data_IF_829637942174
#
_entry.id   IF_829637942174
#
_cell.length_a   1.000
_cell.length_b   1.000
_cell.length_c   1.000
_cell.angle_alpha   90.00
_cell.angle_beta   90.00
_cell.angle_gamma   90.00
#
_symmetry.space_group_name_H-M   'P 1'
#
loop_
_entity.id
_entity.type
_entity.pdbx_description
1 polymer ?
#
# COMPACT_ATOMS: atom_id res chain seq x y z
N UNK A 1 -31.43 12.21 -45.30
CA UNK A 1 -31.55 13.15 -44.18
C UNK A 1 -30.16 12.22 -42.97
N UNK A 2 -29.15 12.23 -43.62
CA UNK A 2 -28.00 11.70 -42.25
C UNK A 2 -28.35 10.86 -41.41
N UNK A 3 -28.07 9.64 -41.34
CA UNK A 3 -27.43 8.19 -40.65
C UNK A 3 -26.36 9.08 -39.44
N UNK A 4 -26.42 9.17 -38.26
CA UNK A 4 -25.24 9.70 -37.78
C UNK A 4 -24.66 8.25 -36.76
N UNK A 5 -23.67 7.87 -37.05
CA UNK A 5 -22.66 6.44 -36.81
C UNK A 5 -22.24 6.75 -35.59
N UNK A 6 -23.13 5.81 -34.55
CA UNK A 6 -22.79 5.16 -33.27
C UNK A 6 -21.24 4.81 -33.12
N UNK A 7 -20.15 5.67 -33.03
CA UNK A 7 -18.52 5.35 -32.81
C UNK A 7 -18.97 4.23 -31.58
N UNK A 8 -18.16 3.11 -32.16
CA UNK A 8 -17.78 1.78 -31.00
C UNK A 8 -16.24 2.54 -30.56
N UNK A 9 -16.15 1.91 -29.51
CA UNK A 9 -14.98 2.15 -28.89
C UNK A 9 -13.90 1.41 -29.56
N UNK A 10 -13.34 2.26 -30.21
CA UNK A 10 -11.88 1.39 -30.98
C UNK A 10 -10.88 1.00 -30.02
N UNK A 11 -10.77 -0.06 -29.69
CA UNK A 11 -9.99 -0.07 -28.44
C UNK A 11 -8.66 0.02 -29.12
N UNK A 12 -7.97 0.99 -28.19
CA UNK A 12 -6.67 1.61 -28.57
C UNK A 12 -5.30 0.66 -28.16
N UNK A 13 -5.10 0.17 -29.30
CA UNK A 13 -3.89 -0.92 -29.67
C UNK A 13 -3.11 0.12 -30.47
N UNK A 14 -2.78 1.22 -30.19
CA UNK A 14 -1.19 2.46 -30.92
C UNK A 14 -1.20 2.98 -29.86
N UNK A 15 -0.11 3.32 -29.78
CA UNK A 15 0.88 3.94 -28.52
C UNK A 15 -0.34 5.48 -29.24
N UNK A 16 -1.02 5.92 -28.06
CA UNK A 16 -1.34 6.96 -28.21
C UNK A 16 -0.22 7.97 -27.62
N UNK A 17 1.07 8.44 -27.74
CA UNK A 17 1.64 9.16 -27.16
C UNK A 17 0.82 10.14 -26.42
N UNK A 18 1.07 10.68 -25.05
CA UNK A 18 0.29 11.48 -24.34
C UNK A 18 1.09 12.32 -23.64
N UNK A 19 1.32 13.55 -24.59
CA UNK A 19 1.88 14.39 -23.38
C UNK A 19 1.53 15.23 -22.25
N UNK A 20 2.20 15.09 -21.32
CA UNK A 20 1.63 15.79 -20.01
C UNK A 20 1.75 17.30 -19.65
N UNK A 21 0.44 18.04 -18.87
CA UNK A 21 0.95 19.21 -18.93
C UNK A 21 2.03 19.16 -17.64
N UNK A 22 3.51 20.18 -18.07
CA UNK A 22 4.60 20.58 -16.72
C UNK A 22 3.85 21.06 -15.85
N UNK A 23 3.01 21.95 -16.09
CA UNK A 23 2.13 22.83 -14.97
C UNK A 23 1.15 22.39 -13.90
N UNK A 24 0.54 21.43 -14.34
CA UNK A 24 -0.71 20.74 -13.34
C UNK A 24 -0.54 19.05 -13.32
N UNK A 25 0.10 18.55 -14.38
CA UNK A 25 0.27 16.79 -14.53
C UNK A 25 -0.69 16.26 -15.33
N UNK A 26 -1.51 16.75 -15.32
CA UNK A 26 -2.92 16.22 -16.73
C UNK A 26 -2.22 15.86 -17.96
N UNK A 27 -2.65 14.45 -18.20
CA UNK A 27 -2.56 14.01 -19.19
C UNK A 27 -3.20 14.43 -20.28
N UNK A 28 -2.51 15.00 -21.29
CA UNK A 28 -3.83 15.80 -22.71
C UNK A 28 -3.11 15.08 -23.89
N UNK A 29 -4.16 15.51 -24.90
CA UNK A 29 -3.59 14.77 -26.30
C UNK A 29 -2.35 15.13 -27.04
N UNK A 30 -1.51 14.53 -27.92
CA UNK A 30 -0.48 15.48 -28.21
C UNK A 30 -0.95 16.12 -29.07
N UNK A 31 -2.18 16.00 -30.14
CA UNK A 31 -2.93 17.13 -30.60
C UNK A 31 -2.82 18.95 -30.03
N UNK A 32 -2.93 19.22 -28.40
CA UNK A 32 -3.42 19.93 -28.08
C UNK A 32 -2.35 20.74 -27.33
N UNK A 33 -2.23 22.07 -28.08
CA UNK A 33 -1.12 22.88 -27.23
C UNK A 33 -1.31 23.72 -26.04
N UNK A 34 -2.65 23.25 -25.50
CA UNK A 34 -3.32 23.84 -24.58
C UNK A 34 -3.44 23.05 -23.61
N UNK A 35 -3.12 23.13 -22.23
CA UNK A 35 -3.92 21.41 -21.08
C UNK A 35 -5.54 22.41 -20.74
N UNK A 36 -5.99 21.33 -20.76
CA UNK A 36 -7.32 20.75 -21.07
C UNK A 36 -8.09 21.30 -19.39
N UNK A 37 -6.95 21.08 -18.48
CA UNK A 37 -7.30 21.58 -17.25
C UNK A 37 -6.86 23.00 -16.85
N UNK A 38 -5.69 22.89 -16.84
CA UNK A 38 -5.25 24.59 -16.19
C UNK A 38 -4.83 25.98 -16.95
N UNK A 39 -5.28 25.20 -18.38
CA UNK A 39 -4.92 26.06 -19.78
C UNK A 39 -3.60 26.05 -19.64
N UNK A 40 -2.39 26.01 -19.16
CA UNK A 40 -1.16 26.25 -19.58
C UNK A 40 -0.72 25.68 -21.13
N UNK A 41 0.60 26.48 -21.83
CA UNK A 41 0.97 26.14 -23.15
C UNK A 41 1.19 24.39 -23.05
N UNK A 42 1.40 23.69 -23.53
CA UNK A 42 1.84 22.45 -23.87
C UNK A 42 3.20 22.94 -24.30
N UNK A 43 4.58 23.03 -23.76
CA UNK A 43 5.43 23.45 -24.38
C UNK A 43 6.15 21.80 -24.76
N UNK A 44 6.48 21.29 -26.08
CA UNK A 44 7.14 20.34 -26.50
C UNK A 44 8.40 20.82 -26.26
N UNK A 45 9.05 20.01 -24.82
CA UNK A 45 10.96 19.93 -24.39
C UNK A 45 10.97 18.77 -25.14
N UNK A 46 11.47 19.19 -26.32
CA UNK A 46 12.04 17.70 -27.18
C UNK A 46 13.68 17.24 -26.51
N UNK A 47 13.71 17.52 -25.39
CA UNK A 47 15.13 16.80 -24.71
C UNK A 47 14.92 15.24 -23.95
N UNK A 48 16.02 14.83 -23.65
CA UNK A 48 16.17 13.50 -22.90
C UNK A 48 15.65 14.06 -21.04
N UNK A 49 16.59 15.19 -21.02
CA UNK A 49 15.87 15.48 -19.37
C UNK A 49 14.27 16.07 -19.00
N UNK A 50 13.64 16.55 -20.56
CA UNK A 50 12.01 16.45 -20.06
C UNK A 50 11.54 15.48 -20.40
N UNK A 51 11.83 14.81 -20.94
CA UNK A 51 11.30 12.99 -20.60
C UNK A 51 11.40 12.76 -19.48
N UNK A 52 12.70 12.34 -18.89
CA UNK A 52 12.75 11.95 -17.41
C UNK A 52 12.03 12.83 -16.75
N UNK A 53 11.90 14.16 -16.74
CA UNK A 53 10.75 14.69 -15.58
C UNK A 53 10.00 14.82 -15.95
N UNK A 54 8.87 14.76 -17.01
CA UNK A 54 7.66 13.77 -17.60
C UNK A 54 7.17 12.47 -17.36
N UNK A 55 7.92 11.65 -17.19
CA UNK A 55 8.18 10.15 -17.13
C UNK A 55 7.98 9.89 -15.53
N UNK A 56 9.02 10.92 -14.73
CA UNK A 56 8.82 10.47 -13.24
C UNK A 56 7.42 11.43 -12.38
N UNK A 57 6.87 12.68 -13.36
CA UNK A 57 5.76 13.31 -12.87
C UNK A 57 4.19 12.11 -13.14
N UNK A 58 4.43 11.33 -14.47
CA UNK A 58 3.28 10.24 -14.54
C UNK A 58 3.33 9.63 -13.41
N UNK A 59 4.64 8.89 -13.20
CA UNK A 59 4.96 8.01 -11.86
C UNK A 59 4.15 8.30 -10.92
N UNK A 60 4.79 9.17 -10.14
CA UNK A 60 4.26 10.21 -9.30
C UNK A 60 2.87 10.26 -9.05
N UNK A 61 2.23 10.65 -10.16
CA UNK A 61 0.76 10.70 -10.56
C UNK A 61 0.03 9.85 -10.13
N UNK A 62 0.91 8.49 -10.88
CA UNK A 62 0.07 7.16 -10.60
C UNK A 62 0.35 6.60 -9.42
N UNK A 63 1.32 7.06 -8.59
CA UNK A 63 1.83 6.13 -7.66
C UNK A 63 0.62 6.90 -6.59
N UNK A 64 0.36 8.36 -6.42
CA UNK A 64 -0.87 8.76 -5.69
C UNK A 64 -2.15 8.32 -5.55
N UNK A 65 -2.45 8.26 -7.34
CA UNK A 65 -3.78 7.79 -7.47
C UNK A 65 -4.18 6.17 -6.67
N UNK A 66 -3.18 5.22 -7.26
CA UNK A 66 -2.96 4.12 -6.71
C UNK A 66 -2.48 4.13 -4.96
N UNK A 67 -2.24 5.25 -4.54
CA UNK A 67 -2.55 5.57 -2.89
C UNK A 67 -3.47 6.02 -2.56
N UNK A 68 -4.69 6.95 -3.18
CA UNK A 68 -5.81 7.36 -2.63
C UNK A 68 -6.26 5.80 -2.26
N UNK A 69 -6.73 5.17 -3.96
CA UNK A 69 -7.43 3.89 -4.41
C UNK A 69 -6.76 2.41 -3.04
N UNK A 70 -5.84 2.80 -2.76
CA UNK A 70 -5.03 2.09 -1.56
C UNK A 70 -5.04 2.33 -0.35
N UNK A 71 -5.52 3.69 -0.11
CA UNK A 71 -5.57 3.85 1.30
C UNK A 71 -6.39 3.52 2.18
N UNK A 72 -7.74 3.66 1.23
CA UNK A 72 -9.01 2.59 1.82
C UNK A 72 -8.75 0.84 1.74
N UNK A 73 -7.65 0.64 1.37
CA UNK A 73 -7.80 -1.49 1.11
C UNK A 73 -7.03 -1.58 2.09
N UNK A 74 -5.46 -0.52 2.03
CA UNK A 74 -3.89 -1.04 2.72
C UNK A 74 -4.36 -0.76 4.17
N UNK A 75 -5.27 0.23 4.35
CA UNK A 75 -4.81 0.37 5.95
C UNK A 75 -5.67 -0.54 6.38
N UNK A 76 -6.90 -1.30 6.32
CA UNK A 76 -7.67 -2.66 6.20
C UNK A 76 -6.41 -3.55 5.93
N UNK A 77 -5.96 -3.73 5.21
CA UNK A 77 -4.90 -4.93 4.88
C UNK A 77 -3.57 -4.81 5.69
N UNK A 78 -3.24 -4.07 5.98
CA UNK A 78 -1.82 -3.54 6.74
C UNK A 78 -2.14 -3.59 8.22
N UNK A 79 -3.75 -3.70 8.88
CA UNK A 79 -4.10 -3.41 10.05
C UNK A 79 -3.97 -5.02 10.11
N UNK A 80 -4.71 -5.94 9.15
CA UNK A 80 -5.00 -6.92 9.56
C UNK A 80 -3.44 -7.98 9.39
N UNK A 81 -2.50 -7.34 8.24
CA UNK A 81 -1.26 -7.72 8.53
C UNK A 81 -0.36 -7.92 10.13
N UNK A 82 -1.12 -6.82 10.76
CA UNK A 82 -0.04 -6.01 11.74
C UNK A 82 -0.82 -7.49 12.95
N UNK A 83 -2.52 -7.09 12.54
CA UNK A 83 -2.88 -8.18 13.64
C UNK A 83 -2.76 -9.86 13.56
N UNK A 84 -2.26 -10.49 12.27
CA UNK A 84 -1.84 -11.63 12.29
C UNK A 84 -0.57 -11.65 13.26
N UNK A 85 0.32 -10.38 12.78
CA UNK A 85 1.88 -11.00 13.46
C UNK A 85 2.13 -10.58 14.77
N UNK A 86 1.10 -9.46 15.67
CA UNK A 86 0.60 -9.87 16.99
C UNK A 86 0.27 -11.57 17.76
N UNK A 87 -0.78 -11.63 16.88
CA UNK A 87 -1.81 -12.97 16.99
C UNK A 87 -0.58 -13.58 17.53
N UNK A 88 0.40 -14.06 16.31
CA UNK A 88 1.32 -15.17 15.93
C UNK A 88 2.85 -15.12 17.30
N UNK A 89 2.63 -14.39 17.42
CA UNK A 89 3.56 -13.71 18.19
C UNK A 89 3.66 -13.94 19.99
N UNK A 90 1.96 -13.28 20.15
CA UNK A 90 1.55 -13.70 21.11
C UNK A 90 1.60 -15.50 21.77
N UNK A 91 0.74 -15.99 20.58
CA UNK A 91 0.41 -17.36 20.75
C UNK A 91 1.89 -18.30 20.78
N UNK A 92 2.84 -17.93 19.97
CA UNK A 92 4.31 -18.43 20.01
C UNK A 92 4.61 -18.19 21.79
N UNK A 93 4.86 -16.92 22.14
CA UNK A 93 5.07 -16.66 23.87
C UNK A 93 4.62 -17.37 24.73
N UNK A 94 2.95 -17.15 24.54
CA UNK A 94 2.00 -17.69 25.46
C UNK A 94 2.51 -19.32 25.61
N UNK A 95 2.79 -20.14 24.05
CA UNK A 95 2.87 -21.83 24.26
C UNK A 95 4.09 -21.77 24.47
N UNK A 96 5.41 -21.38 24.15
CA UNK A 96 6.46 -21.48 24.56
C UNK A 96 6.73 -21.58 25.93
N UNK A 97 6.09 -20.05 26.68
CA UNK A 97 5.77 -19.75 28.35
C UNK A 97 5.38 -21.01 28.77
N UNK A 98 4.12 -21.81 28.28
CA UNK A 98 3.83 -22.68 28.80
C UNK A 98 4.65 -24.31 28.72
N UNK A 99 4.78 -24.06 27.91
CA UNK A 99 5.92 -25.52 27.87
C UNK A 99 7.26 -25.61 28.76
N UNK A 100 7.66 -24.35 28.68
CA UNK A 100 8.54 -24.03 29.71
C UNK A 100 8.24 -24.46 31.61
N UNK A 101 7.27 -24.13 31.62
CA UNK A 101 6.09 -24.67 32.57
C UNK A 101 5.55 -25.65 33.04
N UNK A 102 5.93 -26.39 31.93
CA UNK A 102 5.58 -27.93 31.99
C UNK A 102 7.05 -28.43 32.94
N UNK A 103 8.32 -27.94 31.89
CA UNK A 103 9.40 -28.66 32.31
C UNK A 103 9.72 -28.07 33.44
N UNK A 104 9.62 -26.71 34.11
CA UNK A 104 9.93 -26.63 34.97
C UNK A 104 9.00 -27.20 36.32
N UNK A 105 8.09 -27.77 36.14
CA UNK A 105 7.39 -28.80 37.09
C UNK A 105 7.42 -29.77 37.42
N UNK A 106 8.24 -30.77 36.19
CA UNK A 106 8.98 -31.80 36.07
C UNK A 106 9.63 -31.92 36.77
N UNK A 107 10.78 -30.95 36.35
CA UNK A 107 12.01 -31.20 36.75
C UNK A 107 12.53 -29.93 38.03
N UNK A 108 11.06 -29.75 38.25
CA UNK A 108 11.56 -28.64 39.50
C UNK A 108 12.62 -27.85 39.76
N UNK A 109 12.81 -27.44 38.16
CA UNK A 109 13.36 -26.60 37.62
C UNK A 109 13.30 -24.61 38.19
N UNK A 110 13.50 -24.50 39.08
CA UNK A 110 13.15 -22.77 39.48
C UNK A 110 13.82 -21.47 38.07
N UNK A 111 14.50 -21.51 37.64
CA UNK A 111 14.87 -20.50 36.16
C UNK A 111 14.06 -20.71 35.25
N UNK A 112 13.57 -21.87 34.63
CA UNK A 112 12.61 -22.00 34.02
C UNK A 112 11.03 -21.62 34.42
N UNK A 113 10.84 -21.78 35.33
CA UNK A 113 9.37 -21.19 36.39
C UNK A 113 9.65 -20.16 35.79
N UNK A 114 10.64 -19.16 36.50
CA UNK A 114 10.45 -17.83 36.63
C UNK A 114 10.32 -17.52 34.89
N UNK A 115 11.28 -18.07 34.11
CA UNK A 115 10.84 -17.30 32.60
C UNK A 115 9.99 -18.00 32.10
N UNK A 116 9.27 -18.94 32.54
CA UNK A 116 7.96 -19.12 32.09
C UNK A 116 7.06 -17.92 32.10
N UNK A 117 6.53 -17.74 33.78
CA UNK A 117 6.22 -17.23 34.09
C UNK A 117 5.94 -15.32 33.37
N UNK A 118 7.08 -14.94 33.01
CA UNK A 118 7.39 -13.67 32.13
C UNK A 118 6.83 -14.11 30.69
N UNK A 119 7.51 -14.92 30.25
CA UNK A 119 6.83 -15.80 29.04
C UNK A 119 5.40 -15.60 28.91
N UNK A 120 4.87 -15.96 29.97
CA UNK A 120 3.09 -16.17 29.91
C UNK A 120 2.44 -14.62 29.92
N UNK A 121 2.87 -13.76 31.15
CA UNK A 121 2.34 -12.74 31.52
C UNK A 121 3.03 -11.56 30.04
N UNK A 122 3.91 -11.51 29.35
CA UNK A 122 4.20 -10.83 28.11
C UNK A 122 3.07 -11.84 26.90
N UNK A 123 2.82 -13.09 27.17
CA UNK A 123 2.05 -13.42 25.85
C UNK A 123 0.71 -13.02 26.13
N UNK A 124 0.49 -12.73 27.36
CA UNK A 124 -1.47 -13.26 27.85
C UNK A 124 -1.05 -11.05 27.40
N UNK A 125 -0.55 -10.42 27.78
CA UNK A 125 -0.41 -9.01 27.75
C UNK A 125 -0.17 -8.42 26.46
N UNK A 126 0.09 -9.50 25.24
CA UNK A 126 -0.05 -8.78 23.92
C UNK A 126 -1.15 -9.36 23.11
N UNK A 127 -1.39 -10.25 23.53
CA UNK A 127 -2.82 -10.73 23.11
C UNK A 127 -4.24 -9.73 23.71
N UNK A 128 -4.06 -9.66 24.85
CA UNK A 128 -5.38 -8.99 25.81
C UNK A 128 -4.79 -7.31 24.84
N UNK A 129 -3.87 -6.64 24.38
CA UNK A 129 -3.79 -5.54 23.76
C UNK A 129 -4.56 -5.48 22.31
N UNK A 130 -4.60 -6.46 21.50
CA UNK A 130 -5.35 -6.66 20.69
C UNK A 130 -6.62 -6.86 21.08
N UNK A 131 -7.03 -7.24 22.06
CA UNK A 131 -8.53 -6.88 21.95
C UNK A 131 -9.15 -6.41 22.89
N UNK A 132 -8.51 -5.47 23.35
CA UNK A 132 -8.69 -4.16 24.31
C UNK A 132 -8.63 -2.67 23.27
N UNK A 133 -8.55 -3.05 22.50
CA UNK A 133 -8.48 -1.86 20.86
C UNK A 133 -9.74 -2.37 20.44
N UNK A 134 -10.81 -1.61 20.61
CA UNK A 134 -12.16 -1.91 20.13
C UNK A 134 -12.21 -0.47 19.78
#
# INVERSE_FOLDING_TARGET
>A
MKENPEEEPTLLNGERETHLCLNCGFPNRNSDKVCMYCRASLVEDTGLISWARNTYLVLKWRWELKQKRQGLQSATRRSLLAVMGYSTAGILLAGGGFLLLRDALSENSFANGLISIVFLLYGVFVLKSLFTKK
#
